data_IF_684476176309
#
_entry.id   IF_684476176309
#
_cell.length_a   1.000
_cell.length_b   1.000
_cell.length_c   1.000
_cell.angle_alpha   90.00
_cell.angle_beta   90.00
_cell.angle_gamma   90.00
#
_symmetry.space_group_name_H-M   'P 1'
#
loop_
_entity.id
_entity.type
_entity.pdbx_description
1 polymer ?
#
# COMPACT_ATOMS: atom_id res chain seq x y z
N UNK A 1 33.07 -8.01 -16.43
CA UNK A 1 32.43 -7.77 -15.35
C UNK A 1 31.43 -7.48 -14.42
N UNK A 2 31.73 -7.81 -13.10
CA UNK A 2 30.85 -8.24 -12.28
C UNK A 2 30.02 -6.56 -12.12
N UNK A 3 28.53 -6.53 -12.08
CA UNK A 3 27.39 -6.15 -11.67
C UNK A 3 26.84 -6.45 -10.18
N UNK A 4 27.23 -5.54 -9.14
CA UNK A 4 26.71 -5.32 -8.01
C UNK A 4 25.45 -4.55 -7.49
N UNK A 5 24.06 -4.78 -7.08
CA UNK A 5 23.14 -3.75 -6.38
C UNK A 5 23.07 -3.80 -5.31
N UNK A 6 23.92 -2.79 -4.52
CA UNK A 6 24.20 -2.94 -3.02
C UNK A 6 22.76 -2.44 -2.41
N UNK A 7 21.83 -1.58 -2.91
CA UNK A 7 21.08 -1.47 -2.15
C UNK A 7 19.54 -1.89 -3.21
N UNK A 8 18.78 -2.54 -2.44
CA UNK A 8 17.45 -3.40 -3.46
C UNK A 8 16.58 -2.76 -2.48
N UNK A 9 15.57 -2.36 -3.18
CA UNK A 9 14.37 -1.70 -2.73
C UNK A 9 13.10 -2.67 -3.64
N UNK A 10 12.64 -3.86 -3.38
CA UNK A 10 11.79 -4.51 -3.31
C UNK A 10 9.84 -4.15 -3.17
N UNK A 11 9.21 -3.85 -4.20
CA UNK A 11 7.69 -4.18 -4.29
C UNK A 11 7.34 -4.54 -4.31
N UNK A 12 6.74 -5.74 -3.99
CA UNK A 12 5.58 -6.83 -3.85
C UNK A 12 4.21 -6.34 -4.64
N UNK A 13 3.51 -7.37 -5.68
CA UNK A 13 2.36 -7.17 -5.88
C UNK A 13 1.88 -8.63 -6.19
N UNK A 14 0.50 -8.53 -5.80
CA UNK A 14 -0.60 -10.09 -5.45
C UNK A 14 -1.80 -9.35 -6.28
N UNK A 15 -2.59 -9.83 -6.89
CA UNK A 15 -3.93 -9.78 -6.94
C UNK A 15 -4.80 -10.93 -6.39
N UNK A 16 -6.24 -10.58 -6.08
CA UNK A 16 -6.76 -11.30 -4.90
C UNK A 16 -8.04 -11.98 -5.48
N UNK A 17 -8.71 -11.30 -6.55
CA UNK A 17 -9.85 -11.10 -6.75
C UNK A 17 -10.83 -12.19 -7.21
N UNK A 18 -9.51 -12.91 -7.62
CA UNK A 18 -10.27 -14.92 -7.28
C UNK A 18 -10.28 -15.47 -6.49
N UNK A 19 -9.85 -14.92 -5.21
CA UNK A 19 -9.93 -16.13 -3.82
C UNK A 19 -11.05 -15.35 -3.04
N UNK A 20 -11.28 -14.01 -3.22
CA UNK A 20 -12.30 -13.44 -2.33
C UNK A 20 -13.50 -12.70 -3.53
N UNK A 21 -14.88 -12.44 -2.22
CA UNK A 21 -15.56 -11.74 -2.42
C UNK A 21 -15.47 -10.24 -2.76
N UNK A 22 -15.48 -9.71 -3.66
CA UNK A 22 -14.71 -8.49 -3.60
C UNK A 22 -16.16 -7.46 -3.87
N UNK A 23 -17.45 -7.62 -3.67
CA UNK A 23 -18.59 -7.21 -3.91
C UNK A 23 -19.02 -6.45 -2.38
N UNK A 24 -18.71 -7.86 -1.55
CA UNK A 24 -18.88 -7.43 -0.12
C UNK A 24 -17.66 -6.82 0.80
N UNK A 25 -16.61 -7.11 -0.10
CA UNK A 25 -15.40 -6.64 0.53
C UNK A 25 -15.55 -4.91 0.74
N UNK A 26 -15.86 -4.72 -1.07
CA UNK A 26 -16.16 -3.47 -1.28
C UNK A 26 -17.33 -2.02 -0.57
N UNK A 27 -18.46 -3.57 0.18
CA UNK A 27 -19.67 -3.40 0.65
C UNK A 27 -18.94 -2.83 2.67
N UNK A 28 -18.03 -3.84 3.14
CA UNK A 28 -17.85 -3.48 4.19
C UNK A 28 -16.92 -2.04 4.55
N UNK A 29 -15.88 -1.67 3.45
CA UNK A 29 -14.93 -0.97 3.13
C UNK A 29 -15.95 0.50 3.06
N UNK A 30 -16.86 0.64 2.43
CA UNK A 30 -17.59 1.11 2.37
C UNK A 30 -18.53 2.09 3.57
N UNK A 31 -18.81 0.91 3.95
CA UNK A 31 -19.62 0.43 5.33
C UNK A 31 -19.07 1.57 6.27
N UNK A 32 -17.41 1.36 6.81
CA UNK A 32 -17.05 1.78 7.69
C UNK A 32 -16.88 3.87 7.14
N UNK A 33 -16.82 4.02 6.17
CA UNK A 33 -17.06 5.49 5.72
C UNK A 33 -18.33 6.07 5.88
N UNK A 34 -19.31 5.75 6.13
CA UNK A 34 -20.66 6.14 6.55
C UNK A 34 -20.28 6.07 8.37
N UNK A 35 -20.02 4.97 8.89
CA UNK A 35 -20.20 5.13 10.04
C UNK A 35 -19.06 5.84 10.91
N UNK A 36 -17.79 6.16 10.26
CA UNK A 36 -17.03 6.90 10.48
C UNK A 36 -17.55 8.55 11.60
N UNK A 37 -18.72 9.16 10.79
CA UNK A 37 -19.51 10.10 10.62
C UNK A 37 -17.82 11.54 10.56
N UNK A 38 -16.95 11.46 10.44
CA UNK A 38 -15.63 11.75 9.69
C UNK A 38 -15.15 11.86 8.75
N UNK A 39 -16.79 12.40 7.53
CA UNK A 39 -16.58 12.72 6.37
C UNK A 39 -15.22 13.38 5.61
N UNK A 40 -14.89 14.15 6.66
CA UNK A 40 -13.67 15.40 5.91
C UNK A 40 -12.45 14.16 6.35
N UNK A 41 -12.06 13.61 7.00
CA UNK A 41 -10.56 13.08 7.39
C UNK A 41 -10.22 11.82 6.41
N UNK A 42 -11.14 11.27 5.66
CA UNK A 42 -10.77 10.15 4.59
C UNK A 42 -10.29 8.93 5.30
N UNK A 43 -10.49 8.56 6.44
CA UNK A 43 -10.07 7.39 7.01
C UNK A 43 -10.55 7.03 8.16
N UNK A 44 -10.56 5.78 8.20
CA UNK A 44 -10.96 5.02 9.19
C UNK A 44 -10.85 3.60 10.02
N UNK A 45 -10.71 3.59 10.98
CA UNK A 45 -9.83 2.28 11.13
C UNK A 45 -10.75 1.08 11.42
N UNK A 46 -10.35 0.02 10.96
CA UNK A 46 -11.30 -1.28 10.76
C UNK A 46 -11.37 -1.87 12.23
N UNK A 47 -12.18 -2.11 12.30
CA UNK A 47 -12.51 -2.93 14.19
C UNK A 47 -13.22 -4.09 13.97
N UNK A 48 -12.96 -5.26 14.30
CA UNK A 48 -12.69 -6.75 14.91
C UNK A 48 -14.60 -7.48 14.84
N UNK A 49 -15.69 -6.45 15.05
CA UNK A 49 -16.58 -6.24 15.44
C UNK A 49 -17.50 -6.37 14.01
N UNK A 50 -16.69 -5.50 13.02
CA UNK A 50 -17.75 -4.81 12.31
C UNK A 50 -17.58 -4.89 10.77
N UNK A 51 -16.06 -5.68 10.72
CA UNK A 51 -15.55 -6.04 9.50
C UNK A 51 -15.16 -7.52 9.10
N UNK A 52 -15.74 -8.60 9.37
CA UNK A 52 -15.41 -9.98 9.41
C UNK A 52 -14.43 -10.18 8.27
N UNK A 53 -15.03 -9.72 6.69
CA UNK A 53 -14.70 -10.20 5.62
C UNK A 53 -12.87 -9.30 5.51
N UNK A 54 -13.06 -8.04 6.09
CA UNK A 54 -11.49 -7.37 6.09
C UNK A 54 -10.86 -7.95 7.15
N UNK A 55 -11.16 -8.46 8.30
CA UNK A 55 -10.12 -9.45 9.20
C UNK A 55 -9.89 -10.27 8.54
N UNK A 56 -10.87 -11.38 7.63
CA UNK A 56 -9.98 -12.35 6.78
C UNK A 56 -9.03 -12.25 5.96
N UNK A 57 -9.06 -10.99 5.16
CA UNK A 57 -8.07 -10.13 4.22
C UNK A 57 -6.88 -10.10 4.65
N UNK A 58 -6.94 -9.37 6.28
CA UNK A 58 -5.71 -8.67 6.54
C UNK A 58 -4.79 -10.21 7.15
N UNK A 59 -5.53 -10.79 8.06
CA UNK A 59 -4.77 -11.63 8.53
C UNK A 59 -4.56 -12.93 7.65
N UNK A 60 -5.34 -13.76 6.92
CA UNK A 60 -5.00 -14.70 5.88
C UNK A 60 -4.58 -14.94 4.80
N UNK A 61 -4.86 -13.30 4.33
CA UNK A 61 -3.92 -12.99 2.89
C UNK A 61 -3.01 -12.10 2.95
N UNK A 62 -3.08 -10.95 3.37
CA UNK A 62 -2.12 -10.16 3.24
C UNK A 62 -1.02 -9.93 4.69
N UNK A 63 -1.22 -10.76 5.74
CA UNK A 63 -0.32 -11.08 6.63
C UNK A 63 0.67 -12.14 6.43
N UNK A 64 -0.25 -12.99 5.63
CA UNK A 64 0.77 -13.92 4.91
C UNK A 64 1.98 -13.76 3.64
N UNK A 65 0.91 -12.62 2.84
CA UNK A 65 2.16 -12.36 1.77
C UNK A 65 3.14 -11.38 2.72
N UNK A 66 3.05 -10.57 3.11
CA UNK A 66 3.88 -9.64 3.87
C UNK A 66 4.98 -10.75 4.95
N UNK A 67 4.60 -12.07 5.21
CA UNK A 67 5.82 -12.73 5.51
C UNK A 67 6.28 -13.52 4.69
N UNK A 68 5.84 -14.02 3.26
CA UNK A 68 6.77 -14.62 2.74
C UNK A 68 7.27 -12.94 1.65
N UNK A 69 7.64 -11.83 1.90
CA UNK A 69 7.88 -10.91 1.61
C UNK A 69 9.11 -10.46 2.17
N UNK A 70 8.84 -10.76 3.85
CA UNK A 70 10.34 -10.33 4.71
C UNK A 70 11.21 -11.78 4.52
N UNK A 71 10.48 -13.07 4.84
CA UNK A 71 11.59 -14.17 4.45
C UNK A 71 11.70 -14.17 3.30
N UNK A 72 11.64 -13.54 1.88
CA UNK A 72 12.54 -13.93 0.71
C UNK A 72 13.14 -12.54 0.78
N UNK A 73 12.83 -10.98 1.38
CA UNK A 73 13.65 -10.19 0.95
C UNK A 73 14.60 -9.50 2.21
N UNK A 74 14.41 -10.22 3.23
CA UNK A 74 14.61 -9.61 4.50
C UNK A 74 15.42 -10.59 5.04
N UNK A 75 15.45 -11.93 4.87
CA UNK A 75 15.43 -13.23 5.78
C UNK A 75 15.08 -13.15 6.86
N UNK A 76 13.81 -12.48 7.39
CA UNK A 76 13.28 -12.11 8.55
C UNK A 76 11.74 -12.26 9.11
N UNK A 77 11.42 -13.87 9.62
CA UNK A 77 10.58 -14.81 9.72
C UNK A 77 8.58 -13.83 9.92
N UNK A 78 8.82 -13.26 10.64
CA UNK A 78 7.78 -11.65 11.37
C UNK A 78 7.20 -12.81 11.72
N UNK A 79 7.44 -12.89 12.89
CA UNK A 79 7.08 -13.89 14.36
C UNK A 79 6.19 -12.83 15.40
N UNK A 80 6.77 -11.99 15.75
CA UNK A 80 6.01 -11.16 16.33
C UNK A 80 5.76 -9.89 16.00
N UNK A 81 4.60 -9.40 16.06
CA UNK A 81 4.28 -8.12 14.92
C UNK A 81 2.88 -7.54 15.48
N UNK A 82 2.79 -6.05 15.74
CA UNK A 82 1.11 -6.04 15.57
C UNK A 82 0.65 -4.78 14.09
N UNK A 83 -0.71 -4.86 13.94
CA UNK A 83 -1.33 -4.48 12.50
C UNK A 83 -1.75 -3.82 12.95
N UNK A 84 -1.98 -2.43 12.10
CA UNK A 84 -3.12 -1.62 12.05
C UNK A 84 -3.66 -1.28 10.79
N UNK A 85 -4.93 -1.76 10.58
CA UNK A 85 -5.59 -1.44 9.33
C UNK A 85 -6.43 -0.50 9.17
N UNK A 86 -6.81 0.68 8.36
CA UNK A 86 -7.90 1.54 7.84
C UNK A 86 -8.28 1.49 6.44
N UNK A 87 -9.30 1.59 6.33
CA UNK A 87 -10.28 2.23 5.04
C UNK A 87 -10.00 3.61 4.73
N UNK A 88 -9.79 3.93 3.55
CA UNK A 88 -8.86 5.27 3.06
C UNK A 88 -9.77 5.59 1.59
N UNK A 89 -10.38 6.70 1.89
CA UNK A 89 -11.64 7.18 0.81
C UNK A 89 -10.66 8.40 0.47
N UNK A 90 -10.39 9.01 -0.87
CA UNK A 90 -10.13 10.58 -1.56
C UNK A 90 -11.06 10.75 -2.50
N UNK A 91 -11.40 11.73 -2.64
CA UNK A 91 -12.36 12.06 -3.58
C UNK A 91 -11.83 12.78 -4.62
N UNK A 92 -12.66 12.70 -5.64
CA UNK A 92 -12.61 13.58 -7.01
C UNK A 92 -11.68 14.83 -6.78
N UNK A 93 -10.82 15.07 -7.49
CA UNK A 93 -9.78 16.54 -7.36
C UNK A 93 -9.03 16.23 -5.92
N UNK A 94 -8.93 15.43 -5.42
CA UNK A 94 -7.65 15.40 -4.40
C UNK A 94 -6.65 14.21 -4.22
N UNK A 95 -6.00 14.10 -3.81
CA UNK A 95 -4.53 13.50 -3.45
C UNK A 95 -3.96 13.34 -2.62
N UNK A 96 -2.70 12.69 -2.45
CA UNK A 96 -2.05 12.35 -1.04
C UNK A 96 -0.72 12.94 -1.61
N UNK A 97 0.11 13.70 -1.20
CA UNK A 97 1.20 14.16 -1.20
C UNK A 97 2.67 13.38 -0.84
N UNK A 98 3.67 13.32 -1.10
CA UNK A 98 4.63 12.60 -1.10
C UNK A 98 4.91 12.49 0.50
N UNK A 99 4.83 11.00 1.05
CA UNK A 99 4.83 11.09 2.55
C UNK A 99 5.26 9.11 2.56
N UNK A 100 5.76 8.95 4.11
CA UNK A 100 6.08 8.17 4.57
C UNK A 100 5.30 7.15 5.78
N UNK A 101 5.31 6.04 5.88
CA UNK A 101 4.63 5.52 7.17
C UNK A 101 5.41 5.43 7.94
N UNK A 102 5.70 6.69 9.17
CA UNK A 102 6.75 6.76 10.52
C UNK A 102 5.97 5.36 11.16
N UNK A 103 7.41 5.03 11.79
CA UNK A 103 6.60 3.51 13.14
C UNK A 103 6.39 2.48 12.71
N UNK A 104 6.19 1.82 11.13
CA UNK A 104 5.80 1.03 10.55
C UNK A 104 6.92 0.35 9.86
N UNK A 105 7.07 -0.70 10.10
CA UNK A 105 8.16 -1.63 9.09
C UNK A 105 7.63 -1.63 7.88
N UNK A 106 6.34 -2.72 7.60
CA UNK A 106 6.29 -3.26 6.45
C UNK A 106 4.63 -1.98 5.96
N UNK A 107 3.92 -1.78 5.23
CA UNK A 107 3.25 -1.14 4.74
C UNK A 107 2.47 -2.50 3.42
N UNK A 108 0.87 -2.41 3.73
CA UNK A 108 0.35 -3.57 1.94
C UNK A 108 -1.26 -2.43 1.88
N UNK A 109 -1.37 -1.97 0.94
CA UNK A 109 -2.45 -1.55 0.62
C UNK A 109 -3.23 -2.18 -0.73
N UNK A 110 -4.79 -2.76 0.22
CA UNK A 110 -5.45 -3.18 -1.19
C UNK A 110 -6.31 -2.32 -1.68
N UNK A 111 -6.64 -2.72 -2.80
CA UNK A 111 -7.80 -1.96 -3.56
C UNK A 111 -8.93 -2.79 -3.69
N UNK A 112 -10.27 -2.36 -3.61
CA UNK A 112 -11.16 -3.31 -3.86
C UNK A 112 -11.73 -2.92 -4.80
N UNK A 113 -11.75 -1.52 -5.67
CA UNK A 113 -12.05 -1.30 -7.21
C UNK A 113 -11.03 -0.64 -7.87
N UNK A 114 -11.10 -0.90 -9.32
CA UNK A 114 -9.67 -0.34 -9.71
C UNK A 114 -9.97 1.14 -10.09
N UNK A 115 -8.66 1.90 -9.88
CA UNK A 115 -8.05 3.23 -9.86
C UNK A 115 -7.74 3.57 -11.06
N UNK A 116 -8.16 4.79 -11.25
CA UNK A 116 -7.76 5.54 -12.77
C UNK A 116 -6.43 6.35 -12.12
N UNK A 117 -6.53 6.13 -10.71
CA UNK A 117 -5.56 7.02 -10.29
C UNK A 117 -4.12 6.63 -9.89
N UNK A 118 -3.27 7.06 -10.10
CA UNK A 118 -1.60 6.33 -10.07
C UNK A 118 -1.10 6.43 -8.47
N UNK A 119 -0.69 5.09 -8.01
CA UNK A 119 0.23 5.50 -7.10
C UNK A 119 1.33 5.42 -7.10
N UNK A 120 1.93 6.48 -6.69
CA UNK A 120 3.44 6.86 -6.97
C UNK A 120 4.45 6.56 -6.02
N UNK A 121 5.47 5.30 -6.15
CA UNK A 121 6.72 5.55 -5.29
C UNK A 121 8.14 6.62 -5.75
N UNK A 122 8.95 6.36 -4.92
CA UNK A 122 10.01 7.44 -5.13
C UNK A 122 11.28 7.12 -4.86
N UNK A 123 12.16 7.32 -5.68
CA UNK A 123 13.61 6.67 -5.36
C UNK A 123 13.83 6.95 -4.15
N UNK A 124 14.26 6.42 -3.40
CA UNK A 124 14.25 6.98 -1.81
C UNK A 124 16.24 7.61 -1.88
N UNK A 125 16.87 7.18 -3.12
CA UNK A 125 18.22 7.76 -3.20
C UNK A 125 18.77 8.97 -3.26
N UNK A 126 17.22 9.74 -3.64
CA UNK A 126 17.30 11.36 -4.02
C UNK A 126 17.79 12.04 -5.15
N UNK A 127 17.51 13.02 -5.92
CA UNK A 127 18.31 13.75 -7.09
C UNK A 127 19.02 12.35 -7.88
N UNK A 128 18.98 11.25 -8.15
CA UNK A 128 19.74 10.37 -8.67
C UNK A 128 19.12 10.69 -10.23
N UNK A 129 18.64 11.28 -10.73
CA UNK A 129 18.10 12.11 -12.12
C UNK A 129 18.82 12.98 -12.29
N UNK A 130 19.50 14.02 -10.95
CA UNK A 130 19.88 15.37 -11.36
C UNK A 130 21.40 15.02 -12.15
N UNK A 131 21.55 15.41 -13.54
CA UNK A 131 22.69 15.42 -14.38
C UNK A 131 22.75 14.75 -15.52
N UNK A 132 21.47 13.55 -15.06
CA UNK A 132 21.41 12.88 -16.29
C UNK A 132 20.60 13.37 -17.76
N UNK A 133 21.25 12.67 -18.58
CA UNK A 133 20.27 12.60 -19.76
C UNK A 133 18.79 12.71 -19.86
N UNK A 134 18.25 13.48 -20.42
CA UNK A 134 16.41 13.07 -20.66
C UNK A 134 16.01 11.61 -20.67
N UNK A 135 16.96 11.24 -21.74
CA UNK A 135 16.29 9.95 -21.86
C UNK A 135 16.96 8.61 -20.44
N UNK A 136 17.57 8.95 -20.06
CA UNK A 136 17.91 7.96 -19.00
C UNK A 136 17.27 8.50 -17.91
N UNK A 137 16.80 9.57 -17.59
CA UNK A 137 15.72 9.90 -16.41
C UNK A 137 14.34 9.86 -16.60
N UNK A 138 13.83 9.42 -17.88
CA UNK A 138 12.85 8.95 -17.70
C UNK A 138 12.76 7.38 -18.26
N UNK A 139 13.75 6.97 -17.43
CA UNK A 139 13.77 5.43 -17.11
C UNK A 139 13.88 4.89 -16.03
N UNK A 140 12.68 5.03 -15.15
CA UNK A 140 12.59 4.66 -13.37
C UNK A 140 13.43 5.24 -12.73
N UNK A 141 14.36 6.05 -12.80
CA UNK A 141 15.30 6.88 -12.06
C UNK A 141 14.65 7.95 -10.92
N UNK A 142 13.46 8.39 -11.25
CA UNK A 142 12.93 9.38 -9.89
C UNK A 142 11.52 8.75 -9.27
N UNK A 143 10.39 7.97 -10.13
CA UNK A 143 9.28 7.52 -9.39
C UNK A 143 8.70 6.64 -10.17
N UNK A 144 7.92 5.72 -9.65
CA UNK A 144 7.74 4.35 -10.13
C UNK A 144 6.20 4.17 -10.02
N UNK A 145 5.42 4.65 -10.66
CA UNK A 145 4.00 4.82 -10.90
C UNK A 145 3.91 3.53 -11.31
N UNK A 146 2.24 3.35 -10.77
CA UNK A 146 1.11 2.28 -11.13
C UNK A 146 -0.08 2.30 -10.90
N UNK A 147 -1.05 1.76 -11.95
CA UNK A 147 -2.51 1.86 -12.06
C UNK A 147 -3.03 0.95 -11.30
N UNK A 148 -3.97 1.12 -10.27
CA UNK A 148 -4.22 -0.01 -9.19
C UNK A 148 -5.34 -0.75 -10.02
N UNK A 149 -5.13 -2.21 -9.98
CA UNK A 149 -7.19 -3.01 -10.63
C UNK A 149 -7.35 -3.38 -8.95
N UNK A 150 -8.58 -3.99 -9.35
CA UNK A 150 -10.06 -4.42 -8.51
C UNK A 150 -8.62 -5.94 -7.76
N UNK A 151 -8.89 -5.83 -6.85
CA UNK A 151 -7.96 -6.97 -6.06
C UNK A 151 -6.70 -6.79 -6.11
N UNK A 152 -6.56 -5.59 -5.99
CA UNK A 152 -5.04 -5.34 -6.22
C UNK A 152 -4.26 -5.76 -4.63
N UNK A 153 -3.16 -6.11 -4.50
CA UNK A 153 -1.84 -5.71 -2.95
C UNK A 153 -1.00 -5.74 -3.64
N UNK A 154 -0.40 -4.56 -3.15
CA UNK A 154 0.75 -3.64 -3.44
C UNK A 154 1.73 -3.87 -1.95
N UNK A 155 2.67 -4.90 -1.40
CA UNK A 155 3.19 -4.16 -0.48
C UNK A 155 4.74 -3.86 -0.49
N UNK A 156 5.22 -3.16 0.52
CA UNK A 156 6.07 -2.15 0.55
C UNK A 156 6.72 -1.68 1.50
N UNK A 157 8.20 -1.51 1.87
CA UNK A 157 9.06 -0.99 3.19
C UNK A 157 8.15 0.48 3.55
N UNK A 158 7.93 0.79 4.33
CA UNK A 158 6.97 2.12 5.30
C UNK A 158 7.61 2.92 4.93
N UNK A 159 9.04 3.00 5.10
CA UNK A 159 10.07 4.01 4.90
C UNK A 159 10.08 4.81 3.08
N UNK A 160 9.64 3.62 2.38
CA UNK A 160 9.55 3.96 0.71
C UNK A 160 8.38 5.22 0.79
N UNK A 161 8.84 6.85 0.17
CA UNK A 161 8.00 7.51 0.09
C UNK A 161 7.34 7.06 -0.94
N UNK A 162 5.99 7.85 -1.15
CA UNK A 162 4.92 7.40 -1.99
C UNK A 162 4.16 8.21 -1.69
N UNK A 163 3.13 8.75 -3.23
CA UNK A 163 2.07 9.64 -3.16
C UNK A 163 1.09 9.06 -4.04
N UNK A 164 -0.36 9.94 -3.50
CA UNK A 164 -1.64 9.22 -5.10
C UNK A 164 -1.76 10.26 -5.36
N UNK A 165 -1.66 10.31 -7.25
CA UNK A 165 -2.45 11.44 -7.99
C UNK A 165 -3.17 11.99 -7.59
N UNK A 166 -4.10 12.97 -8.64
CA UNK A 166 -5.03 13.74 -7.85
C UNK A 166 -6.16 13.05 -8.81
N UNK A 167 -7.19 12.50 -8.13
CA UNK A 167 -7.99 11.32 -8.11
C UNK A 167 -8.85 12.05 -9.51
N UNK A 168 -9.48 11.23 -10.15
CA UNK A 168 -10.30 11.60 -11.74
C UNK A 168 -11.64 10.44 -11.65
N UNK A 169 -12.62 11.02 -11.92
CA UNK A 169 -13.89 10.37 -11.66
C UNK A 169 -14.57 10.23 -10.09
N UNK A 170 -14.53 9.01 -9.84
CA UNK A 170 -15.74 8.44 -8.52
C UNK A 170 -14.38 8.91 -7.52
N UNK A 171 -14.80 8.57 -6.03
CA UNK A 171 -14.65 8.40 -4.86
C UNK A 171 -13.08 6.98 -4.94
N UNK A 172 -11.95 7.16 -4.58
CA UNK A 172 -10.96 5.80 -4.86
C UNK A 172 -10.62 5.30 -3.38
N UNK A 173 -11.07 4.51 -3.11
CA UNK A 173 -10.93 3.35 -2.31
C UNK A 173 -10.11 2.47 -1.73
N UNK A 174 -9.60 3.03 -0.73
CA UNK A 174 -8.21 1.58 -0.61
C UNK A 174 -7.96 1.17 0.99
N UNK A 175 -7.28 -0.22 1.65
CA UNK A 175 -7.24 -0.32 2.63
C UNK A 175 -5.69 -0.25 2.94
N UNK A 176 -5.73 0.16 3.80
CA UNK A 176 -4.39 0.27 3.98
C UNK A 176 -3.81 -1.06 5.67
N UNK A 177 -2.53 -2.04 5.57
CA UNK A 177 -2.43 -2.11 6.43
C UNK A 177 -1.06 -1.64 6.82
N UNK A 178 -0.59 -1.57 7.83
CA UNK A 178 0.80 -0.94 8.61
C UNK A 178 1.17 -2.62 9.89
N UNK A 179 2.21 -2.78 9.69
CA UNK A 179 2.60 -4.04 10.19
C UNK A 179 3.96 -3.15 11.29
N UNK A 180 4.18 -3.10 12.28
CA UNK A 180 5.20 -2.92 13.18
C UNK A 180 5.56 -4.05 14.18
N UNK A 181 6.75 -4.39 13.65
CA UNK A 181 7.33 -5.60 14.34
C UNK A 181 8.06 -5.46 15.96
N UNK A 182 7.95 -6.55 16.50
CA UNK A 182 8.01 -6.17 17.79
C UNK A 182 9.89 -6.93 17.85
N UNK A 183 10.76 -6.05 17.78
CA UNK A 183 11.79 -6.33 18.02
C UNK A 183 12.20 -6.10 20.15
N UNK A 184 12.32 -7.60 20.08
CA UNK A 184 13.11 -7.91 21.32
C UNK A 184 14.46 -7.91 21.16
N UNK A 185 15.09 -6.73 21.44
CA UNK A 185 17.00 -6.07 21.20
C UNK A 185 16.90 -6.23 22.90
#
# INVERSE_FOLDING_TARGET
MRFVQPWKIEIAHLNVAHCIDMEDLRNEIAALSIMSGQEDEGQTFVTDKLCPGIIHLRDDIITNAVRDYTKACWNYPMEDFRSETNAKWIKEGEGLYPHVHAGSQMSAIFYPDTAETGLNFFDPRMNVSRGYPKVIRNRDMSMYQITPEAGDIWIFPSYLQHSVSHVRGDTRLSLLTEYYFNDNY
#
